data_IF_864040768276
#
_entry.id   IF_864040768276
#
_cell.length_a   1.000
_cell.length_b   1.000
_cell.length_c   1.000
_cell.angle_alpha   90.00
_cell.angle_beta   90.00
_cell.angle_gamma   90.00
#
_symmetry.space_group_name_H-M   'P 1'
#
loop_
_entity.id
_entity.type
_entity.pdbx_description
1 polymer ?
#
# COMPACT_ATOMS: atom_id res chain seq x y z
N UNK A 1 -18.34 18.12 -39.87
CA UNK A 1 -16.68 17.55 -39.19
C UNK A 1 -17.43 17.95 -37.69
N UNK A 2 -17.69 19.02 -37.30
CA UNK A 2 -17.83 19.64 -35.32
C UNK A 2 -18.14 18.26 -34.48
N UNK A 3 -19.32 18.12 -34.99
CA UNK A 3 -19.85 16.79 -34.20
C UNK A 3 -19.18 15.21 -34.02
N UNK A 4 -18.43 14.80 -35.30
CA UNK A 4 -17.72 13.52 -35.65
C UNK A 4 -16.49 14.49 -34.45
N UNK A 5 -15.89 15.57 -33.93
CA UNK A 5 -15.03 16.09 -33.33
C UNK A 5 -15.04 16.01 -31.89
N UNK A 6 -16.10 16.55 -31.76
CA UNK A 6 -16.71 16.47 -30.35
C UNK A 6 -16.98 14.69 -29.80
N UNK A 7 -17.40 13.70 -30.42
CA UNK A 7 -17.36 12.25 -30.22
C UNK A 7 -15.94 11.86 -29.63
N UNK A 8 -15.07 12.46 -31.22
CA UNK A 8 -13.63 11.68 -30.52
C UNK A 8 -13.42 12.56 -29.51
N UNK A 9 -13.04 13.67 -28.67
CA UNK A 9 -13.14 14.35 -27.68
C UNK A 9 -13.60 13.29 -25.89
N UNK A 10 -14.81 13.34 -26.65
CA UNK A 10 -15.33 12.94 -25.78
C UNK A 10 -15.15 11.17 -25.44
N UNK A 11 -14.71 10.82 -26.11
CA UNK A 11 -13.94 9.00 -26.64
C UNK A 11 -12.94 9.23 -25.85
N UNK A 12 -11.81 10.35 -25.93
CA UNK A 12 -10.58 10.18 -25.39
C UNK A 12 -10.71 10.62 -23.93
N UNK A 13 -11.57 11.40 -23.72
CA UNK A 13 -12.29 12.17 -22.32
C UNK A 13 -12.08 11.04 -21.28
N UNK A 14 -13.48 9.85 -21.78
CA UNK A 14 -13.71 8.55 -21.11
C UNK A 14 -12.67 7.74 -21.07
N UNK A 15 -11.77 7.16 -22.33
CA UNK A 15 -10.52 6.86 -22.13
C UNK A 15 -9.77 6.87 -21.16
N UNK A 16 -9.32 8.59 -21.10
CA UNK A 16 -8.43 9.08 -20.08
C UNK A 16 -8.84 8.48 -18.64
N UNK A 17 -10.13 9.17 -18.43
CA UNK A 17 -10.26 8.38 -17.09
C UNK A 17 -10.78 7.26 -16.63
N UNK A 18 -10.93 6.08 -17.71
CA UNK A 18 -10.72 4.36 -17.97
C UNK A 18 -9.53 4.09 -17.38
N UNK A 19 -8.38 5.28 -17.65
CA UNK A 19 -6.73 4.71 -17.34
C UNK A 19 -6.46 5.23 -16.35
N UNK A 20 -7.01 6.60 -15.28
CA UNK A 20 -7.14 6.61 -14.57
C UNK A 20 -7.41 5.72 -13.42
N UNK A 21 -8.37 5.37 -13.56
CA UNK A 21 -8.81 4.43 -12.69
C UNK A 21 -8.55 2.80 -12.76
N UNK A 22 -7.55 2.58 -13.32
CA UNK A 22 -6.92 0.94 -13.26
C UNK A 22 -5.61 1.26 -13.07
N UNK A 23 -5.04 2.46 -12.93
CA UNK A 23 -3.57 2.30 -12.07
C UNK A 23 -3.52 1.47 -10.84
N UNK A 24 -2.67 0.77 -10.77
CA UNK A 24 -2.50 0.05 -9.10
C UNK A 24 -2.00 0.83 -8.63
N UNK A 25 -2.54 1.22 -7.18
CA UNK A 25 -1.92 1.98 -6.21
C UNK A 25 -0.81 1.36 -6.19
N UNK A 26 0.67 1.51 -5.81
CA UNK A 26 1.89 1.27 -5.21
C UNK A 26 1.70 1.79 -3.83
N UNK A 27 1.91 0.89 -2.87
CA UNK A 27 1.80 0.71 -1.57
C UNK A 27 3.34 1.23 -0.92
N UNK A 28 3.71 1.67 -0.24
CA UNK A 28 5.01 1.45 0.69
C UNK A 28 5.56 0.02 0.88
N UNK A 29 6.38 -0.18 1.50
CA UNK A 29 6.86 -1.28 2.34
C UNK A 29 6.76 -0.45 4.07
N UNK A 30 6.17 -0.97 4.83
CA UNK A 30 5.48 -0.94 6.14
C UNK A 30 3.94 0.41 5.83
N UNK A 31 3.46 0.23 5.09
CA UNK A 31 1.91 0.94 4.79
C UNK A 31 1.27 -0.33 4.77
N UNK A 32 0.98 -0.65 6.05
CA UNK A 32 0.12 -2.14 5.58
C UNK A 32 -1.16 -1.60 5.59
N UNK A 33 -1.14 -0.17 5.83
CA UNK A 33 -3.30 -0.05 6.18
C UNK A 33 -3.57 0.78 5.15
N UNK A 34 -2.40 1.26 4.18
CA UNK A 34 -2.56 1.75 2.69
C UNK A 34 -3.08 3.23 2.58
N UNK A 35 -3.14 3.65 3.76
CA UNK A 35 -3.88 4.93 3.89
C UNK A 35 -2.12 6.08 3.39
N UNK A 36 -1.60 5.68 2.74
CA UNK A 36 -0.33 6.41 2.38
C UNK A 36 0.73 6.94 3.16
N UNK A 37 0.55 6.64 4.63
CA UNK A 37 1.37 6.86 5.71
C UNK A 37 2.01 5.61 6.04
N UNK A 38 3.68 5.76 6.63
CA UNK A 38 3.84 4.55 7.63
C UNK A 38 3.72 5.22 8.88
N UNK A 39 2.48 4.49 9.77
CA UNK A 39 2.61 5.36 11.01
C UNK A 39 2.40 4.00 11.76
N UNK A 40 1.79 4.36 13.06
CA UNK A 40 2.13 3.36 14.59
C UNK A 40 0.88 2.52 14.05
N UNK A 41 0.01 2.95 13.38
CA UNK A 41 -1.01 2.01 12.79
C UNK A 41 -1.05 0.58 12.11
N UNK A 42 -0.07 1.00 11.57
CA UNK A 42 0.73 -0.33 10.18
C UNK A 42 1.66 -1.52 11.43
N UNK A 43 2.49 -0.47 12.44
CA UNK A 43 2.96 -1.28 13.91
C UNK A 43 2.12 -2.21 14.42
N UNK A 44 0.70 -1.81 15.10
CA UNK A 44 -0.48 -2.04 15.28
C UNK A 44 -0.94 -3.66 14.72
N UNK A 45 -1.17 -3.23 13.14
CA UNK A 45 -1.03 -4.75 12.87
C UNK A 45 -0.22 -6.26 12.39
N UNK A 46 0.65 -5.34 12.13
CA UNK A 46 2.31 -5.95 12.45
C UNK A 46 2.20 -6.88 13.52
N UNK A 47 1.76 -5.62 14.91
CA UNK A 47 2.11 -6.43 15.95
C UNK A 47 0.84 -7.69 16.34
N UNK A 48 -0.32 -7.84 15.45
CA UNK A 48 -1.54 -8.48 16.07
C UNK A 48 -1.08 -9.64 15.47
N UNK A 49 -0.47 -9.35 13.97
CA UNK A 49 -0.37 -10.41 13.27
C UNK A 49 0.88 -11.36 13.70
N UNK A 50 1.98 -10.74 14.23
CA UNK A 50 2.75 -11.86 15.12
C UNK A 50 1.88 -12.47 16.49
N UNK A 51 1.13 -11.58 17.10
CA UNK A 51 0.14 -12.57 18.02
C UNK A 51 -1.13 -13.52 17.74
N UNK A 52 -1.06 -13.60 16.68
CA UNK A 52 -1.81 -14.37 15.78
C UNK A 52 -3.54 -13.89 16.35
N UNK A 53 -3.49 -12.75 16.72
CA UNK A 53 -5.15 -12.06 16.78
C UNK A 53 -5.58 -11.53 15.04
N UNK A 54 -5.12 -11.27 14.40
CA UNK A 54 -5.18 -11.21 13.26
C UNK A 54 -4.33 -11.17 11.67
N UNK A 55 -4.89 -12.00 10.73
CA UNK A 55 -4.24 -12.31 9.75
C UNK A 55 -4.33 -10.98 9.15
N UNK A 56 -2.49 -11.18 7.94
CA UNK A 56 -2.39 -10.18 7.10
C UNK A 56 -2.71 -10.63 5.82
N UNK A 57 -3.25 -10.54 4.80
CA UNK A 57 -3.16 -11.18 3.72
C UNK A 57 -2.63 -11.41 2.73
N UNK A 58 -2.02 -12.22 2.08
CA UNK A 58 -1.24 -13.20 1.22
C UNK A 58 -0.27 -12.11 0.61
N UNK A 59 -1.43 -10.96 0.03
CA UNK A 59 -0.71 -10.07 -0.64
C UNK A 59 -0.50 -8.59 -0.12
N UNK A 60 -0.09 -8.76 1.10
CA UNK A 60 0.43 -7.58 1.71
C UNK A 60 1.50 -7.95 2.87
N UNK A 61 1.85 -9.12 2.46
CA UNK A 61 2.93 -9.92 3.53
C UNK A 61 3.97 -8.83 3.22
N UNK A 62 4.15 -8.47 1.84
CA UNK A 62 5.38 -7.89 1.31
C UNK A 62 5.83 -6.56 1.93
N UNK A 63 4.38 -5.97 2.57
CA UNK A 63 4.73 -4.46 2.98
C UNK A 63 4.81 -4.47 4.37
N UNK A 64 4.50 -5.62 5.09
CA UNK A 64 4.38 -6.06 6.39
C UNK A 64 6.26 -6.85 6.36
N UNK A 65 6.52 -6.84 5.52
CA UNK A 65 8.11 -7.52 5.99
C UNK A 65 9.21 -6.35 5.72
N UNK A 66 9.29 -5.39 7.01
CA UNK A 66 9.77 -4.31 6.63
C UNK A 66 11.11 -4.40 6.99
N UNK A 67 11.74 -5.45 7.06
CA UNK A 67 13.30 -5.83 7.47
C UNK A 67 13.81 -6.57 6.06
N UNK A 68 13.04 -6.98 5.81
CA UNK A 68 13.41 -7.56 3.93
C UNK A 68 13.99 -8.49 4.10
N UNK A 69 13.60 -9.33 5.22
CA UNK A 69 14.41 -10.68 5.75
C UNK A 69 13.14 -12.21 5.05
N UNK A 70 12.25 -11.81 4.40
CA UNK A 70 11.16 -13.13 3.51
C UNK A 70 9.99 -13.68 4.84
N UNK A 71 10.37 -12.69 6.19
CA UNK A 71 9.48 -13.50 7.39
C UNK A 71 8.49 -12.29 7.66
N UNK A 72 7.58 -12.27 7.76
CA UNK A 72 6.70 -11.25 8.78
C UNK A 72 6.94 -11.90 10.36
N UNK A 73 7.54 -11.25 11.11
CA UNK A 73 7.91 -11.24 12.59
C UNK A 73 8.14 -10.40 13.62
N UNK A 74 8.24 -10.77 15.09
CA UNK A 74 9.11 -9.83 15.50
C UNK A 74 9.96 -8.80 15.04
N UNK A 75 11.06 -9.15 14.46
CA UNK A 75 11.65 -8.45 14.12
C UNK A 75 11.29 -7.51 13.33
N UNK A 76 10.72 -7.49 12.50
CA UNK A 76 9.64 -6.23 11.35
C UNK A 76 8.67 -5.41 12.17
N UNK A 77 8.26 -5.61 13.89
CA UNK A 77 7.69 -5.05 14.89
C UNK A 77 8.99 -4.06 14.93
N UNK A 78 10.11 -4.27 15.79
CA UNK A 78 11.12 -4.23 16.26
C UNK A 78 11.96 -2.97 14.85
N UNK A 79 11.81 -3.24 13.75
CA UNK A 79 12.69 -2.46 12.26
C UNK A 79 11.75 -1.29 12.54
N UNK A 80 10.39 -1.39 12.29
CA UNK A 80 9.15 -0.45 12.08
C UNK A 80 9.23 0.38 13.14
N UNK A 81 9.33 -0.37 14.23
CA UNK A 81 9.09 0.99 15.76
C UNK A 81 10.49 1.40 15.41
N UNK A 82 11.56 0.77 15.66
CA UNK A 82 12.69 2.01 15.43
C UNK A 82 12.75 2.63 14.31
N UNK A 83 11.97 2.82 12.88
CA UNK A 83 11.74 3.92 12.34
C UNK A 83 10.92 4.90 12.60
N UNK A 84 9.87 4.31 13.41
CA UNK A 84 8.77 5.73 13.52
C UNK A 84 9.74 6.29 14.54
N UNK A 85 10.90 5.77 15.85
CA UNK A 85 11.46 6.49 16.28
C UNK A 85 11.83 7.69 15.77
N UNK A 86 12.83 7.34 14.92
CA UNK A 86 13.92 7.96 13.97
C UNK A 86 15.08 7.42 14.48
N UNK A 87 15.40 6.28 15.15
CA UNK A 87 16.73 5.72 15.72
C UNK A 87 16.85 4.68 14.43
N UNK A 88 18.23 4.85 14.01
CA UNK A 88 18.60 3.76 13.38
C UNK A 88 19.35 2.54 13.51
#
# INVERSE_FOLDING_TARGET
>A
MKKKAVMIFLAVLLLAVLVIVVIPEKYEIGDISKDGEITILDLLIIQKHVLGLEEIPNKDLQLADFNGDGYVNEKDVEALQNYLLGIK
#
